data_IF_182221428292
#
_entry.id   IF_182221428292
#
_cell.length_a   1.000
_cell.length_b   1.000
_cell.length_c   1.000
_cell.angle_alpha   90.00
_cell.angle_beta   90.00
_cell.angle_gamma   90.00
#
_symmetry.space_group_name_H-M   'P 1'
#
loop_
_entity.id
_entity.type
_entity.pdbx_description
1 polymer ?
#
# COMPACT_ATOMS: atom_id res chain seq x y z
N UNK A 1 -11.89 1.94 -20.99
CA UNK A 1 -11.37 0.82 -21.66
C UNK A 1 -11.27 -0.36 -20.73
N UNK A 2 -12.10 -1.14 -21.00
CA UNK A 2 -12.31 -2.69 -20.06
C UNK A 2 -12.15 -3.58 -20.78
N UNK A 3 -11.44 -5.02 -20.33
CA UNK A 3 -11.94 -6.35 -20.67
C UNK A 3 -13.01 -6.96 -21.20
N UNK A 4 -14.26 -6.20 -20.59
CA UNK A 4 -15.41 -6.21 -20.25
C UNK A 4 -15.90 -7.36 -19.95
N UNK A 5 -15.22 -8.01 -19.01
CA UNK A 5 -15.34 -8.33 -17.70
C UNK A 5 -17.75 -7.94 -17.63
N UNK A 6 -18.33 -9.03 -17.29
CA UNK A 6 -19.51 -8.99 -16.59
C UNK A 6 -19.53 -8.74 -15.39
N UNK A 7 -19.04 -8.67 -14.44
CA UNK A 7 -18.34 -8.28 -13.21
C UNK A 7 -18.69 -6.59 -12.97
N UNK A 8 -18.42 -6.15 -14.25
CA UNK A 8 -18.17 -4.38 -14.27
C UNK A 8 -19.78 -3.71 -14.72
N UNK A 9 -20.96 -4.73 -14.67
CA UNK A 9 -22.29 -4.49 -15.18
C UNK A 9 -22.46 -3.81 -13.66
N UNK A 10 -23.11 -2.30 -13.87
CA UNK A 10 -23.54 -1.11 -13.11
C UNK A 10 -22.49 0.12 -12.88
N UNK A 11 -21.42 0.04 -13.50
CA UNK A 11 -20.37 0.71 -13.14
C UNK A 11 -21.14 2.15 -14.09
N UNK A 12 -21.90 1.83 -14.71
CA UNK A 12 -22.61 3.47 -15.28
C UNK A 12 -23.74 3.65 -14.22
N UNK A 13 -24.16 3.41 -13.11
CA UNK A 13 -25.30 3.62 -12.51
C UNK A 13 -24.46 4.15 -11.11
N UNK A 14 -22.58 3.95 -11.51
CA UNK A 14 -22.16 5.04 -10.60
C UNK A 14 -21.42 6.18 -11.13
N UNK A 15 -21.76 6.64 -12.30
CA UNK A 15 -21.45 7.86 -13.50
C UNK A 15 -20.27 7.47 -14.07
N UNK A 16 -19.62 6.17 -13.83
CA UNK A 16 -18.48 5.99 -14.81
C UNK A 16 -19.10 5.30 -16.22
N UNK A 17 -18.42 6.48 -17.37
CA UNK A 17 -18.80 5.37 -18.98
C UNK A 17 -17.99 3.89 -18.64
N UNK A 18 -19.11 2.81 -19.10
CA UNK A 18 -18.01 2.09 -19.47
C UNK A 18 -18.12 1.78 -21.14
N UNK A 19 -16.54 2.20 -21.59
CA UNK A 19 -16.03 1.53 -22.91
C UNK A 19 -15.36 0.55 -23.15
N UNK A 20 -16.55 -0.91 -23.26
CA UNK A 20 -16.34 -2.26 -23.24
C UNK A 20 -15.60 -3.03 -24.50
N UNK A 21 -14.23 -3.32 -24.65
CA UNK A 21 -13.52 -4.06 -25.27
C UNK A 21 -13.29 -4.76 -25.14
N UNK A 22 -14.42 -5.88 -25.75
CA UNK A 22 -14.00 -7.69 -24.83
C UNK A 22 -13.19 -8.09 -26.28
N UNK A 23 -12.52 -8.97 -26.27
CA UNK A 23 -11.66 -10.34 -27.34
C UNK A 23 -12.68 -10.52 -27.97
N UNK A 24 -14.17 -10.59 -27.95
CA UNK A 24 -15.32 -11.69 -28.68
C UNK A 24 -15.68 -10.20 -29.42
N UNK A 25 -15.69 -8.96 -28.93
CA UNK A 25 -16.25 -7.77 -29.94
C UNK A 25 -15.55 -7.61 -30.99
N UNK A 26 -13.75 -7.85 -30.81
CA UNK A 26 -12.90 -7.64 -31.57
C UNK A 26 -12.74 -8.94 -32.90
N UNK A 27 -13.25 -9.01 -33.54
CA UNK A 27 -13.17 -10.55 -34.23
C UNK A 27 -11.93 -10.09 -35.13
N UNK A 28 -10.60 -10.29 -34.98
CA UNK A 28 -9.43 -9.62 -35.63
C UNK A 28 -8.81 -8.85 -35.42
N UNK A 29 -8.49 -7.98 -34.22
CA UNK A 29 -7.63 -7.63 -33.71
C UNK A 29 -6.77 -8.51 -32.52
N UNK A 30 -5.61 -7.97 -32.96
CA UNK A 30 -4.44 -8.37 -31.84
C UNK A 30 -4.70 -7.88 -30.93
N UNK A 31 -4.42 -9.22 -29.81
CA UNK A 31 -4.79 -9.14 -28.76
C UNK A 31 -4.12 -8.42 -27.64
N UNK A 32 -2.30 -7.65 -27.77
CA UNK A 32 -1.82 -6.64 -27.43
C UNK A 32 -2.20 -5.35 -27.99
N UNK A 33 -3.28 -5.07 -28.84
CA UNK A 33 -4.22 -3.65 -29.31
C UNK A 33 -5.38 -3.58 -28.51
N UNK A 34 -5.97 -4.38 -28.00
CA UNK A 34 -7.00 -4.07 -27.39
C UNK A 34 -6.86 -3.59 -25.95
N UNK A 35 -5.52 -3.72 -25.17
CA UNK A 35 -4.96 -3.72 -23.58
C UNK A 35 -3.56 -3.32 -23.88
N UNK A 36 -3.18 -2.72 -24.16
CA UNK A 36 -1.54 -2.13 -24.41
C UNK A 36 -1.36 -2.44 -23.09
N UNK A 37 0.15 -3.06 -23.08
CA UNK A 37 0.73 -3.17 -21.60
C UNK A 37 0.41 -3.71 -20.27
N UNK A 38 -1.09 -4.30 -20.42
CA UNK A 38 -1.80 -4.60 -19.55
C UNK A 38 -0.87 -6.41 -19.05
N UNK A 39 -0.39 -7.24 -20.24
CA UNK A 39 0.99 -8.45 -19.58
C UNK A 39 1.93 -7.82 -19.21
N UNK A 40 2.65 -6.58 -19.04
CA UNK A 40 3.23 -6.19 -18.34
C UNK A 40 2.94 -5.31 -17.18
N UNK A 41 2.10 -5.16 -16.77
CA UNK A 41 1.26 -5.18 -15.30
C UNK A 41 2.21 -6.58 -14.45
N UNK A 42 1.00 -7.99 -15.27
CA UNK A 42 0.83 -8.29 -14.88
C UNK A 42 2.73 -9.21 -14.69
N UNK A 43 3.43 -8.94 -15.62
CA UNK A 43 4.52 -9.76 -15.45
C UNK A 43 5.15 -9.07 -14.36
N UNK A 44 5.48 -7.60 -14.32
CA UNK A 44 5.86 -6.77 -13.14
C UNK A 44 4.97 -7.59 -11.75
N UNK A 45 3.55 -7.44 -11.70
CA UNK A 45 3.17 -8.16 -10.16
C UNK A 45 4.23 -9.23 -10.29
N UNK A 46 3.70 -10.45 -10.63
CA UNK A 46 4.25 -11.35 -10.71
C UNK A 46 5.98 -11.79 -10.32
N UNK A 47 6.90 -11.16 -11.09
CA UNK A 47 8.05 -10.49 -10.35
C UNK A 47 8.25 -9.82 -9.23
N UNK A 48 7.69 -9.15 -9.16
CA UNK A 48 6.85 -8.65 -7.23
C UNK A 48 7.31 -9.08 -6.43
N UNK A 49 5.90 -10.28 -6.53
CA UNK A 49 5.24 -11.14 -5.41
C UNK A 49 6.75 -12.71 -5.81
N UNK A 50 7.73 -12.74 -6.77
CA UNK A 50 8.61 -13.82 -6.21
C UNK A 50 9.72 -13.45 -5.79
N UNK A 51 10.06 -11.82 -5.93
CA UNK A 51 11.00 -11.27 -5.49
C UNK A 51 10.72 -10.61 -4.12
N UNK A 52 10.08 -9.81 -3.52
CA UNK A 52 9.81 -9.44 -1.88
C UNK A 52 9.05 -10.63 -1.35
N UNK A 53 7.81 -11.56 -1.86
CA UNK A 53 7.85 -12.07 -1.05
C UNK A 53 7.94 -13.44 -0.81
N UNK A 54 9.02 -13.85 -1.93
CA UNK A 54 9.69 -14.90 -2.28
C UNK A 54 8.71 -16.26 -2.36
N UNK A 55 7.87 -15.65 -3.45
CA UNK A 55 6.55 -16.56 -3.60
C UNK A 55 5.73 -17.62 -2.91
N UNK A 56 5.96 -16.90 -1.68
CA UNK A 56 5.08 -16.96 -0.58
C UNK A 56 3.73 -16.40 -0.88
N UNK A 57 3.17 -16.63 -1.43
CA UNK A 57 1.67 -15.97 -0.90
C UNK A 57 0.70 -16.53 -0.41
N UNK A 58 -0.31 -16.02 0.38
CA UNK A 58 -1.32 -16.73 1.16
C UNK A 58 -2.84 -15.76 0.63
N UNK A 59 -3.37 -16.24 0.30
CA UNK A 59 -5.00 -15.35 -0.35
C UNK A 59 -5.36 -14.67 0.52
N UNK A 60 -5.32 -15.72 2.08
CA UNK A 60 -5.80 -14.24 3.08
C UNK A 60 -5.39 -13.13 3.26
N UNK A 61 -4.42 -12.95 2.36
CA UNK A 61 -3.07 -11.78 2.72
C UNK A 61 -3.36 -10.86 0.88
N UNK A 62 -4.41 -11.80 -0.13
CA UNK A 62 -3.86 -11.00 -1.39
C UNK A 62 -4.93 -9.85 -1.36
N UNK A 63 -5.52 -9.19 -1.59
CA UNK A 63 -5.99 -7.85 -1.00
C UNK A 63 -4.92 -7.06 -0.55
N UNK A 64 -4.03 -7.24 0.59
CA UNK A 64 -2.98 -6.35 1.01
C UNK A 64 -1.70 -6.52 -0.06
N UNK A 65 -1.32 -7.69 -0.75
CA UNK A 65 -0.22 -7.51 -1.68
C UNK A 65 -0.82 -6.87 -2.52
N UNK A 66 -1.86 -7.05 -3.18
CA UNK A 66 -2.22 -5.94 -4.27
C UNK A 66 -2.10 -4.71 -4.07
N UNK A 67 -2.87 -4.27 -2.90
CA UNK A 67 -2.80 -2.76 -2.61
C UNK A 67 -1.34 -1.95 -2.44
N UNK A 68 -0.07 -3.06 -1.77
CA UNK A 68 1.14 -2.67 -1.91
C UNK A 68 1.63 -2.58 -2.85
N UNK A 69 1.17 -3.83 -4.36
CA UNK A 69 1.45 -3.65 -5.51
C UNK A 69 1.59 -2.31 -5.80
N UNK A 70 0.60 -1.84 -6.14
CA UNK A 70 -0.34 -0.77 -6.41
C UNK A 70 0.65 0.49 -6.26
N UNK A 71 0.64 0.46 -4.93
CA UNK A 71 1.44 1.66 -4.11
C UNK A 71 2.66 1.85 -4.70
N UNK A 72 3.25 0.67 -4.64
CA UNK A 72 4.94 0.35 -5.33
C UNK A 72 5.13 1.06 -6.61
N UNK A 73 4.12 0.74 -7.78
CA UNK A 73 4.18 1.01 -9.10
C UNK A 73 3.85 2.07 -9.12
N UNK A 74 2.76 2.90 -8.20
CA UNK A 74 2.30 4.22 -8.67
C UNK A 74 3.34 5.11 -8.11
N UNK A 75 3.87 5.23 -7.21
CA UNK A 75 4.82 5.82 -6.25
C UNK A 75 6.07 5.99 -7.45
N UNK A 76 6.37 5.41 -8.34
CA UNK A 76 7.81 5.20 -9.22
C UNK A 76 7.78 6.29 -9.93
N UNK A 77 5.87 6.69 -10.98
CA UNK A 77 5.94 7.75 -11.48
C UNK A 77 5.25 8.95 -11.08
N UNK A 78 4.33 8.99 -9.89
CA UNK A 78 3.72 9.80 -9.11
C UNK A 78 4.38 11.20 -8.88
N UNK A 79 3.92 12.13 -9.87
CA UNK A 79 4.70 13.42 -9.39
C UNK A 79 3.99 14.04 -8.20
N UNK A 80 2.78 13.52 -7.42
CA UNK A 80 2.59 13.27 -6.39
C UNK A 80 3.02 12.78 -5.27
N UNK A 81 4.10 12.54 -5.02
CA UNK A 81 5.06 11.69 -4.33
C UNK A 81 4.58 11.61 -2.76
N UNK A 82 3.95 13.10 -2.09
CA UNK A 82 3.28 13.01 -0.96
C UNK A 82 2.26 12.52 -0.99
N UNK A 83 1.54 11.85 -1.37
CA UNK A 83 -0.08 11.33 -1.32
C UNK A 83 0.41 9.98 -0.78
N UNK A 84 1.28 9.41 -0.40
CA UNK A 84 1.56 8.34 0.66
C UNK A 84 2.01 9.06 2.21
N UNK A 85 2.00 10.13 2.17
CA UNK A 85 2.67 10.28 3.42
C UNK A 85 1.09 10.48 3.80
N UNK A 86 0.13 11.59 2.99
CA UNK A 86 -1.09 12.03 3.40
C UNK A 86 -2.00 11.15 3.63
N UNK A 87 -1.95 9.64 2.78
CA UNK A 87 -2.90 8.11 3.14
C UNK A 87 -2.44 7.56 4.46
N UNK A 88 -1.04 7.64 4.72
CA UNK A 88 -0.82 7.08 6.20
C UNK A 88 -1.69 8.41 7.40
N UNK A 89 -1.17 9.84 6.91
CA UNK A 89 -1.85 10.85 8.36
C UNK A 89 -3.27 10.73 8.19
N UNK A 90 -3.99 10.52 7.15
CA UNK A 90 -5.09 9.75 6.89
C UNK A 90 -6.12 8.72 8.09
N UNK A 91 -5.19 7.82 7.53
CA UNK A 91 -5.51 6.38 8.27
C UNK A 91 -5.14 6.83 9.78
N UNK A 92 -3.98 7.30 10.35
CA UNK A 92 -4.03 7.91 11.34
C UNK A 92 -4.94 8.33 12.44
N UNK A 93 -5.35 9.06 11.59
CA UNK A 93 -6.29 10.44 11.98
C UNK A 93 -7.81 9.50 12.16
N UNK A 94 -8.34 8.87 11.16
CA UNK A 94 -9.88 8.36 10.37
C UNK A 94 -10.15 6.50 11.58
N UNK A 95 -8.51 6.32 11.74
CA UNK A 95 -8.92 4.73 11.74
C UNK A 95 -8.34 4.64 13.72
N UNK A 96 -9.21 3.60 14.16
CA UNK A 96 -8.61 3.25 15.37
C UNK A 96 -7.06 2.10 15.29
N UNK A 97 -6.39 2.27 16.16
CA UNK A 97 -5.76 1.62 16.70
C UNK A 97 -5.66 0.26 15.99
N UNK A 98 -4.84 -0.14 14.71
CA UNK A 98 -4.84 -1.63 14.31
C UNK A 98 -3.59 -2.31 14.92
N UNK A 99 -3.68 -3.27 15.58
CA UNK A 99 -2.90 -4.18 16.31
C UNK A 99 -1.78 -5.11 15.55
N UNK A 100 -1.14 -5.63 15.61
CA UNK A 100 -0.34 -6.83 14.87
C UNK A 100 -1.25 -7.93 15.01
N UNK A 101 -2.37 -8.13 15.96
CA UNK A 101 -2.96 -9.18 15.70
C UNK A 101 -4.22 -8.85 14.80
N UNK A 102 -4.12 -8.03 14.56
CA UNK A 102 -5.26 -7.50 13.47
C UNK A 102 -5.13 -7.98 11.87
N UNK A 103 -3.53 -7.96 11.92
CA UNK A 103 -2.56 -8.04 10.88
C UNK A 103 -2.72 -9.47 10.08
N UNK A 104 -2.46 -10.50 11.17
CA UNK A 104 -2.40 -11.80 11.24
C UNK A 104 -3.51 -11.96 10.58
N UNK A 105 -3.48 -13.14 9.45
CA UNK A 105 -4.77 -14.25 9.32
C UNK A 105 -4.67 -15.71 9.70
N UNK A 106 -3.40 -16.05 10.68
CA UNK A 106 -3.84 -16.79 11.50
C UNK A 106 -3.47 -16.55 12.83
N UNK A 107 -4.29 -16.36 13.59
CA UNK A 107 -4.06 -15.61 14.97
C UNK A 107 -4.23 -17.23 15.61
N UNK A 108 -2.71 -17.12 15.82
CA UNK A 108 -2.47 -18.14 17.27
C UNK A 108 -2.47 -18.09 18.47
N UNK A 109 -3.43 -18.68 19.29
CA UNK A 109 -3.31 -18.09 20.80
C UNK A 109 -2.30 -18.40 21.11
N UNK A 110 -1.55 -17.62 22.05
CA UNK A 110 -0.24 -17.48 22.62
C UNK A 110 -0.01 -18.29 23.84
N UNK A 111 0.33 -19.55 24.43
CA UNK A 111 0.41 -20.29 25.10
C UNK A 111 0.55 -19.32 26.74
N UNK A 112 1.59 -18.31 26.32
CA UNK A 112 2.00 -17.38 27.74
C UNK A 112 1.28 -16.18 27.26
N UNK A 113 0.78 -15.58 27.71
CA UNK A 113 0.63 -13.50 27.88
C UNK A 113 2.29 -13.16 27.95
N UNK A 114 2.76 -12.31 27.10
CA UNK A 114 3.90 -11.34 27.22
C UNK A 114 3.58 -10.96 28.30
N UNK A 115 4.80 -10.98 29.08
CA UNK A 115 4.77 -9.68 30.39
C UNK A 115 5.02 -8.26 29.53
N UNK A 116 3.78 -7.77 30.03
CA UNK A 116 3.81 -5.71 29.83
C UNK A 116 5.43 -5.08 30.13
N UNK A 117 6.06 -4.90 29.35
CA UNK A 117 7.65 -3.75 30.23
C UNK A 117 7.16 -2.86 30.72
N UNK A 118 8.05 -3.61 31.80
CA UNK A 118 7.67 -2.71 33.33
C UNK A 118 7.37 -1.02 32.64
N UNK A 119 8.08 -0.93 32.55
CA UNK A 119 8.22 0.87 31.84
C UNK A 119 8.55 1.19 30.47
N UNK A 120 8.13 2.37 29.78
CA UNK A 120 8.53 2.76 28.37
C UNK A 120 9.96 3.40 28.97
N UNK A 121 10.74 2.80 28.64
CA UNK A 121 12.15 3.69 28.68
C UNK A 121 12.02 5.10 27.71
N UNK A 122 12.50 5.64 28.56
CA UNK A 122 12.68 7.15 27.27
C UNK A 122 14.32 7.26 27.21
N UNK A 123 14.50 6.86 25.42
CA UNK A 123 15.41 6.70 24.75
C UNK A 123 16.37 8.16 24.92
N UNK A 124 17.20 8.45 24.71
CA UNK A 124 17.95 9.28 25.25
C UNK A 124 18.18 10.09 23.68
N UNK A 125 17.71 9.52 22.39
CA UNK A 125 17.55 10.16 21.18
C UNK A 125 15.95 11.04 21.58
N UNK A 126 15.28 11.17 22.51
CA UNK A 126 14.12 12.36 22.64
C UNK A 126 14.67 12.97 23.53
N UNK A 127 15.24 13.03 23.97
CA UNK A 127 16.27 14.56 24.99
C UNK A 127 16.21 15.47 23.76
N UNK A 128 15.66 16.75 24.17
CA UNK A 128 16.12 17.90 22.81
C UNK A 128 17.33 18.21 23.50
N UNK A 129 18.17 18.55 22.50
CA UNK A 129 19.66 19.12 22.45
C UNK A 129 19.73 20.35 23.36
N UNK A 130 20.81 21.01 24.34
CA UNK A 130 20.86 21.28 25.34
C UNK A 130 20.79 22.64 24.71
N UNK A 131 19.85 23.68 24.76
CA UNK A 131 19.82 24.93 24.46
C UNK A 131 20.80 25.88 25.01
N UNK A 132 21.93 26.11 24.21
CA UNK A 132 22.65 27.47 23.60
C UNK A 132 22.13 28.64 24.29
N UNK A 133 22.21 28.72 25.73
CA UNK A 133 22.85 30.13 26.47
C UNK A 133 23.42 30.61 26.26
N UNK A 134 23.26 32.00 25.01
CA UNK A 134 23.77 33.23 24.76
C UNK A 134 24.09 33.82 25.87
N UNK A 135 25.23 33.27 27.12
CA UNK A 135 25.56 34.27 27.43
C UNK A 135 27.45 34.61 27.21
N UNK A 136 27.15 35.38 26.13
CA UNK A 136 28.62 36.25 25.37
C UNK A 136 29.05 37.30 26.54
N UNK A 137 30.14 36.72 26.96
CA UNK A 137 30.02 38.31 28.31
C UNK A 137 30.77 39.44 27.52
N UNK A 138 30.19 40.34 27.82
CA UNK A 138 30.67 41.69 27.48
C UNK A 138 31.98 42.18 28.62
N UNK A 139 33.55 41.98 27.86
CA UNK A 139 34.32 42.39 28.17
C UNK A 139 35.33 43.57 26.84
N UNK A 140 35.19 44.80 27.68
CA UNK A 140 36.10 46.02 26.76
C UNK A 140 36.92 45.82 26.53
#
# INVERSE_FOLDING_TARGET
ITDGWQDYRGLENLGYVHDRRSRQAARGEDPGGLLPAVHRIASLAKRWLLGTHQGSVDDAHLAGYLNEFVFRFNRRRSHSRGMGFYRVLELAVVHDPVCYQDLIATKRPRPVAPTPPRGRGHPPSLEPPPQRTAHGELRI
#
